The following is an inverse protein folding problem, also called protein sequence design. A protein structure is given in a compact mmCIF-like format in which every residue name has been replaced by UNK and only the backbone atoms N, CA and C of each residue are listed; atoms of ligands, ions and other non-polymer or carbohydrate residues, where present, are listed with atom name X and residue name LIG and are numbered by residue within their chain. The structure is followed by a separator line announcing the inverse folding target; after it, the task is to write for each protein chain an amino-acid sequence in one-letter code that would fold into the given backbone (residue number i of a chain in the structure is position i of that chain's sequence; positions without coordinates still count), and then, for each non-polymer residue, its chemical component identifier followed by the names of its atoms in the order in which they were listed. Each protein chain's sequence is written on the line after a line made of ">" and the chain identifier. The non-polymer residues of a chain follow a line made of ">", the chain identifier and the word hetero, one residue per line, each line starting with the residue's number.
data_IF_903640659139
#
_entry.id   IF_903640659139
#
_cell.length_a   1.000
_cell.length_b   1.000
_cell.length_c   1.000
_cell.angle_alpha   90.00
_cell.angle_beta   90.00
_cell.angle_gamma   90.00
#
_symmetry.space_group_name_H-M   'P 1'
#
loop_
_entity.id
_entity.type
_entity.pdbx_description
1 polymer ?
#
# COMPACT_ATOMS: atom_id res chain seq x y z
N UNK A 1 -24.79 -19.36 27.77
CA UNK A 1 -24.56 -18.00 27.20
C UNK A 1 -23.25 -17.77 25.74
N UNK A 2 -23.69 -17.95 24.75
CA UNK A 2 -22.94 -18.19 23.47
C UNK A 2 -22.66 -16.63 23.10
N UNK A 3 -21.05 -16.63 23.58
CA UNK A 3 -20.40 -14.96 22.98
C UNK A 3 -20.48 -15.37 21.63
N UNK A 4 -21.52 -14.02 20.91
CA UNK A 4 -21.44 -13.92 19.42
C UNK A 4 -19.86 -13.17 19.02
N UNK A 5 -19.21 -13.94 18.61
CA UNK A 5 -17.90 -13.60 17.69
C UNK A 5 -18.36 -12.72 16.69
N UNK A 6 -17.90 -11.36 16.64
CA UNK A 6 -18.69 -10.80 15.81
C UNK A 6 -16.97 -10.85 14.44
N UNK A 7 -17.90 -10.96 13.37
CA UNK A 7 -16.25 -11.29 12.59
C UNK A 7 -15.89 -10.23 11.96
N UNK A 8 -14.14 -10.63 11.67
CA UNK A 8 -13.43 -9.22 11.41
C UNK A 8 -14.41 -8.26 10.50
N UNK A 9 -14.95 -8.14 9.73
CA UNK A 9 -15.43 -8.04 8.71
C UNK A 9 -16.18 -6.97 9.43
N UNK A 10 -17.10 -7.71 10.39
CA UNK A 10 -18.41 -6.46 10.73
C UNK A 10 -17.81 -5.83 11.99
N UNK A 11 -16.33 -6.22 12.47
CA UNK A 11 -15.86 -4.74 13.07
C UNK A 11 -15.30 -3.44 12.34
N UNK A 12 -15.39 -3.93 11.24
CA UNK A 12 -14.43 -2.71 10.12
C UNK A 12 -15.25 -2.57 9.36
N UNK A 13 -16.09 -2.86 8.98
CA UNK A 13 -17.54 -2.28 8.13
C UNK A 13 -17.90 -1.18 8.00
N UNK A 14 -18.08 0.02 9.16
CA UNK A 14 -18.63 0.89 9.79
C UNK A 14 -17.38 2.36 9.21
N UNK A 15 -15.73 1.39 9.18
CA UNK A 15 -15.14 2.48 8.97
C UNK A 15 -14.75 3.00 7.39
N UNK A 16 -15.09 4.18 7.22
CA UNK A 16 -14.76 4.69 5.66
C UNK A 16 -13.56 4.26 4.78
N UNK A 17 -14.26 3.78 4.24
CA UNK A 17 -12.91 3.13 2.76
C UNK A 17 -13.35 3.45 1.37
N UNK A 18 -12.44 3.60 0.67
CA UNK A 18 -12.04 3.89 -0.76
C UNK A 18 -11.67 2.34 -1.64
N UNK A 19 -12.48 1.89 -2.27
CA UNK A 19 -12.17 0.94 -2.62
C UNK A 19 -10.87 1.39 -4.07
N UNK A 20 -9.69 0.95 -3.94
CA UNK A 20 -8.31 1.28 -4.44
C UNK A 20 -7.66 -0.02 -5.06
N UNK A 21 -7.47 -1.18 -4.51
CA UNK A 21 -7.57 -2.40 -4.81
C UNK A 21 -8.52 -3.27 -5.52
N UNK A 22 -8.19 -3.95 -6.64
CA UNK A 22 -9.46 -4.62 -7.35
C UNK A 22 -9.68 -6.14 -6.71
N UNK A 23 -9.61 -5.93 -4.99
CA UNK A 23 -10.16 -7.30 -5.11
C UNK A 23 -9.01 -7.83 -4.36
N UNK A 24 -8.94 -9.24 -4.18
CA UNK A 24 -7.81 -10.27 -4.15
C UNK A 24 -6.66 -10.41 -5.16
N UNK A 25 -5.38 -10.31 -4.81
CA UNK A 25 -4.62 -10.63 -5.74
C UNK A 25 -4.06 -12.05 -5.50
N UNK A 26 -3.64 -12.81 -6.39
CA UNK A 26 -3.27 -13.82 -6.86
C UNK A 26 -2.25 -14.34 -5.67
N UNK A 27 -2.37 -15.71 -5.42
CA UNK A 27 -1.24 -16.73 -5.01
C UNK A 27 -0.63 -17.08 -6.01
N UNK A 28 0.81 -17.38 -6.43
CA UNK A 28 1.56 -17.80 -7.62
C UNK A 28 2.62 -18.38 -6.76
N UNK A 29 2.39 -19.85 -7.46
CA UNK A 29 3.63 -20.90 -6.67
C UNK A 29 4.53 -20.59 -7.84
N UNK A 30 5.96 -20.81 -6.87
CA UNK A 30 7.54 -20.41 -7.65
C UNK A 30 7.94 -22.00 -7.83
N UNK A 31 7.70 -22.39 -9.02
CA UNK A 31 7.78 -23.76 -9.39
C UNK A 31 9.22 -24.12 -9.18
N UNK A 32 10.38 -23.32 -9.93
CA UNK A 32 11.88 -23.47 -9.97
C UNK A 32 12.14 -23.38 -8.65
N UNK A 33 11.98 -22.65 -7.91
CA UNK A 33 12.63 -21.69 -6.26
C UNK A 33 11.85 -22.99 -5.60
N UNK A 34 10.94 -23.48 -5.56
CA UNK A 34 10.29 -24.83 -4.83
C UNK A 34 11.03 -25.93 -5.09
N UNK A 35 11.43 -26.63 -6.25
CA UNK A 35 12.22 -27.82 -6.48
C UNK A 35 13.51 -27.89 -6.04
N UNK A 36 14.53 -26.14 -6.21
CA UNK A 36 15.75 -25.92 -5.71
C UNK A 36 15.52 -26.00 -4.28
N UNK A 37 15.18 -25.54 -3.45
CA UNK A 37 14.55 -25.17 -2.10
C UNK A 37 14.33 -27.25 -1.50
N UNK A 38 13.30 -27.53 -2.29
CA UNK A 38 12.76 -28.56 -1.75
C UNK A 38 11.49 -28.36 -0.38
N UNK A 39 10.65 -27.12 -0.97
CA UNK A 39 9.93 -26.65 -0.05
C UNK A 39 8.56 -26.07 -1.35
N UNK A 40 7.23 -25.79 -0.93
CA UNK A 40 6.38 -25.80 -1.68
C UNK A 40 6.30 -23.88 -1.02
N UNK A 41 7.00 -23.21 -2.12
CA UNK A 41 6.81 -22.12 -1.96
C UNK A 41 5.89 -21.03 -2.86
N UNK A 42 5.21 -20.33 -2.01
CA UNK A 42 4.05 -19.41 -3.04
C UNK A 42 4.14 -18.19 -2.54
N UNK A 43 4.37 -16.95 -3.74
CA UNK A 43 4.28 -15.39 -3.64
C UNK A 43 2.54 -14.51 -3.83
N UNK A 44 2.21 -14.61 -2.90
CA UNK A 44 1.25 -13.57 -2.65
C UNK A 44 1.82 -12.33 -3.35
N UNK A 45 0.77 -11.89 -5.04
CA UNK A 45 1.23 -10.77 -5.87
C UNK A 45 0.80 -9.10 -5.21
N UNK A 46 1.13 -8.67 -4.37
CA UNK A 46 0.73 -7.40 -3.38
C UNK A 46 1.68 -6.40 -4.38
N UNK A 47 2.45 -7.02 -5.66
CA UNK A 47 2.70 -5.87 -6.42
C UNK A 47 1.86 -5.48 -7.40
N UNK A 48 0.67 -6.45 -7.43
CA UNK A 48 -0.60 -5.85 -8.70
C UNK A 48 -1.79 -5.41 -7.65
N UNK A 49 -1.44 -5.24 -6.43
CA UNK A 49 -2.44 -4.26 -5.59
C UNK A 49 -2.71 -3.05 -5.58
N UNK A 50 -3.01 -2.24 -6.66
CA UNK A 50 -3.70 -0.97 -6.55
C UNK A 50 -2.72 -0.04 -7.77
N UNK A 51 -2.66 1.08 -7.80
CA UNK A 51 -1.58 1.35 -8.47
C UNK A 51 -0.44 2.05 -8.34
N UNK A 52 0.47 2.57 -9.35
CA UNK A 52 2.21 2.86 -9.10
C UNK A 52 2.77 1.34 -8.37
N UNK A 53 3.00 0.16 -9.50
CA UNK A 53 3.17 -1.16 -8.97
C UNK A 53 3.02 -1.78 -7.63
N UNK A 54 1.66 -0.89 -6.67
CA UNK A 54 0.80 -1.75 -6.11
C UNK A 54 1.63 -1.97 -4.62
N UNK A 55 1.24 -2.76 -3.79
CA UNK A 55 2.24 -3.39 -2.92
C UNK A 55 1.68 -3.29 -1.43
N UNK A 56 2.40 -3.41 -0.14
CA UNK A 56 1.69 -4.08 1.27
C UNK A 56 0.74 -2.58 1.93
N UNK A 57 0.82 -1.26 0.84
CA UNK A 57 0.32 -0.24 1.81
C UNK A 57 -1.01 0.05 1.35
N UNK A 58 -1.12 -0.81 -0.25
CA UNK A 58 -2.77 -0.12 -0.92
C UNK A 58 -3.62 -0.33 -0.22
N UNK A 59 -3.82 -1.35 0.94
CA UNK A 59 -5.11 -1.87 1.52
C UNK A 59 -5.46 -1.24 2.70
N UNK A 60 -4.11 -0.64 3.33
CA UNK A 60 -3.89 0.36 4.43
C UNK A 60 -4.65 1.97 4.02
N UNK A 61 -3.94 2.20 2.34
CA UNK A 61 -3.97 3.76 2.31
C UNK A 61 -5.76 3.48 1.71
N UNK A 62 -6.79 2.65 1.39
CA UNK A 62 -8.12 2.41 1.14
C UNK A 62 -8.64 3.27 2.34
N UNK A 63 -8.52 2.96 3.67
CA UNK A 63 -9.46 3.29 4.57
C UNK A 63 -8.15 4.98 4.92
N UNK A 64 -7.30 5.36 5.27
CA UNK A 64 -7.00 6.42 4.50
C UNK A 64 -7.85 7.20 4.06
N UNK A 65 -7.71 6.79 2.72
CA UNK A 65 -8.30 7.79 1.83
C UNK A 65 -9.57 7.41 1.82
N UNK A 66 -10.47 6.88 2.54
CA UNK A 66 -12.04 5.98 3.44
C UNK A 66 -11.99 7.63 3.97
N UNK A 67 -11.42 8.02 5.15
CA UNK A 67 -11.19 8.90 6.40
C UNK A 67 -11.51 10.35 5.75
N UNK A 68 -10.15 10.36 4.21
CA UNK A 68 -9.85 11.60 3.96
C UNK A 68 -11.30 12.48 3.14
N UNK A 69 -11.67 11.16 1.93
CA UNK A 69 -13.37 11.90 1.29
C UNK A 69 -14.03 12.15 2.27
N UNK A 70 -14.02 11.21 3.53
CA UNK A 70 -15.08 11.74 4.12
C UNK A 70 -15.19 12.76 5.16
N UNK A 71 -13.74 13.54 5.00
CA UNK A 71 -13.77 14.58 5.90
C UNK A 71 -13.84 15.97 4.66
N UNK A 72 -13.99 15.62 3.39
CA UNK A 72 -13.82 16.81 2.32
C UNK A 72 -12.43 17.11 2.09
N UNK A 73 -11.45 16.35 2.55
CA UNK A 73 -10.43 16.56 2.19
C UNK A 73 -9.88 17.22 0.83
N UNK A 74 -9.32 18.09 0.71
CA UNK A 74 -9.06 18.94 -1.04
C UNK A 74 -7.31 18.11 -0.93
N UNK A 75 -6.66 18.18 -0.19
CA UNK A 75 -4.77 18.06 0.34
C UNK A 75 -4.88 16.43 1.46
N UNK A 76 -3.81 15.81 1.02
CA UNK A 76 -3.28 14.83 1.71
C UNK A 76 -2.07 15.21 2.10
N UNK A 77 -1.24 15.77 3.57
CA UNK A 77 0.05 15.81 3.89
C UNK A 77 0.60 14.30 4.17
N UNK A 78 1.49 13.99 3.21
CA UNK A 78 2.44 12.76 3.78
C UNK A 78 4.32 12.51 4.29
N UNK A 79 4.35 11.97 5.58
CA UNK A 79 6.01 11.97 5.53
C UNK A 79 6.68 10.40 5.54
N UNK A 80 7.49 10.83 5.20
CA UNK A 80 8.35 9.14 4.93
C UNK A 80 9.70 9.28 4.35
N UNK A 81 10.33 8.19 4.63
CA UNK A 81 11.84 7.80 3.71
C UNK A 81 11.80 8.44 2.33
N UNK A 82 13.09 8.77 1.66
CA UNK A 82 13.01 9.05 0.38
C UNK A 82 12.45 7.55 0.00
N UNK A 83 12.74 6.39 -0.06
CA UNK A 83 12.26 4.64 -0.69
C UNK A 83 11.10 4.48 0.08
N UNK A 84 10.18 5.46 0.13
CA UNK A 84 9.11 4.80 0.91
C UNK A 84 7.67 4.39 0.16
N UNK A 85 7.43 3.55 -0.30
CA UNK A 85 6.22 2.62 -1.12
C UNK A 85 5.41 3.01 -0.55
N UNK A 86 4.92 3.72 0.83
CA UNK A 86 3.73 4.45 1.18
C UNK A 86 3.81 5.62 0.85
N UNK A 87 4.89 6.45 1.07
CA UNK A 87 4.70 7.96 0.10
C UNK A 87 4.52 7.75 -1.30
N UNK A 88 4.90 7.03 -1.98
CA UNK A 88 4.49 6.54 -3.63
C UNK A 88 2.96 6.39 -3.77
N UNK A 89 2.84 5.34 -3.12
CA UNK A 89 1.31 4.75 -3.13
C UNK A 89 0.67 6.07 -2.83
N UNK A 90 0.33 6.62 -1.77
CA UNK A 90 -0.59 7.73 -0.90
C UNK A 90 -0.26 8.82 -2.00
N UNK A 91 1.25 9.65 -2.80
CA UNK A 91 0.76 10.66 -4.04
C UNK A 91 0.13 10.29 -5.31
N UNK A 92 0.28 8.79 -5.42
CA UNK A 92 0.06 8.34 -7.09
C UNK A 92 -1.98 8.31 -6.46
N UNK A 93 -2.57 7.97 -5.56
CA UNK A 93 -3.86 7.33 -4.61
C UNK A 93 -4.45 8.94 -4.54
N UNK A 94 -3.73 10.27 -4.18
CA UNK A 94 -4.50 11.38 -4.31
C UNK A 94 -4.80 11.99 -5.55
N UNK A 95 -4.05 11.76 -6.38
CA UNK A 95 -3.83 12.13 -8.00
C UNK A 95 -5.60 11.16 -8.32
N UNK A 96 -5.54 10.45 -8.34
CA UNK A 96 -7.07 9.64 -8.62
C UNK A 96 -8.03 10.12 -7.92
N UNK A 97 -8.10 10.37 -6.69
CA UNK A 97 -9.09 11.22 -5.70
C UNK A 97 -8.89 13.26 -6.26
N UNK A 98 -8.14 13.39 -7.10
CA UNK A 98 -8.12 15.00 -7.28
C UNK A 98 -7.88 15.71 -6.03
N UNK A 99 -6.97 14.81 -5.23
CA UNK A 99 -5.90 15.57 -4.14
C UNK A 99 -4.89 15.74 -4.15
N UNK A 100 -4.78 17.60 -3.85
CA UNK A 100 -3.34 17.96 -3.81
C UNK A 100 -2.24 16.92 -2.73
N UNK A 101 -1.44 16.30 -3.32
CA UNK A 101 0.16 15.92 -2.20
C UNK A 101 0.51 16.53 -1.68
N UNK A 102 1.29 16.52 -0.36
CA UNK A 102 2.48 18.01 -0.08
C UNK A 102 3.38 16.62 0.72
N UNK A 103 4.04 15.77 0.18
CA UNK A 103 5.00 15.58 0.36
C UNK A 103 6.56 15.76 1.32
N UNK A 104 6.79 15.54 2.88
CA UNK A 104 7.90 15.52 3.33
C UNK A 104 8.77 14.36 3.62
N UNK A 105 9.96 14.39 2.39
CA UNK A 105 10.78 13.41 2.60
C UNK A 105 11.92 13.62 3.70
N UNK A 106 12.19 12.36 4.11
CA UNK A 106 13.35 12.04 4.89
C UNK A 106 14.05 11.46 4.80
N UNK A 107 15.61 11.59 4.85
CA UNK A 107 16.66 10.95 4.68
C UNK A 107 17.11 10.15 5.70
N UNK A 108 16.54 9.18 5.90
CA UNK A 108 17.16 8.00 6.66
C UNK A 108 18.74 7.02 6.37
N UNK A 109 19.19 7.41 5.08
CA UNK A 109 20.14 6.61 4.46
C UNK A 109 20.97 7.13 4.75
N UNK A 110 22.53 7.42 5.67
CA UNK A 110 23.47 8.30 5.55
C UNK A 110 24.43 7.83 4.12
N UNK A 111 25.09 9.03 3.21
CA UNK A 111 25.36 8.79 2.41
C UNK A 111 24.83 7.83 1.31
N UNK A 112 23.86 8.30 0.86
CA UNK A 112 22.85 7.00 -0.46
C UNK A 112 24.05 7.17 -1.42
N UNK A 113 23.97 6.69 -2.59
CA UNK A 113 24.52 6.41 -3.29
C UNK A 113 23.46 7.13 -4.90
N UNK A 114 23.70 7.12 -5.94
CA UNK A 114 23.30 7.71 -6.82
C UNK A 114 21.84 6.87 -7.25
N UNK A 115 22.33 5.32 -7.45
CA UNK A 115 20.95 4.65 -7.41
C UNK A 115 20.24 4.27 -6.72
N UNK A 116 20.63 4.59 -5.11
CA UNK A 116 19.24 4.87 -4.44
C UNK A 116 18.66 6.33 -5.10
N UNK A 117 18.97 7.22 -5.40
CA UNK A 117 18.50 8.79 -5.39
C UNK A 117 17.78 8.74 -6.50
N UNK A 118 17.76 7.91 -7.17
CA UNK A 118 17.20 7.63 -8.91
C UNK A 118 15.97 6.37 -9.01
N UNK A 119 16.21 5.64 -7.84
CA UNK A 119 15.18 4.22 -8.01
C UNK A 119 14.24 3.91 -7.79
N UNK A 120 13.37 2.30 -7.78
CA UNK A 120 12.81 2.21 -6.62
C UNK A 120 11.46 2.99 -6.57
N UNK A 121 11.41 3.64 -5.33
CA UNK A 121 9.89 4.14 -4.97
C UNK A 121 10.23 5.80 -5.29
N UNK A 122 11.36 6.32 -5.95
CA UNK A 122 12.08 7.67 -5.99
C UNK A 122 10.76 7.87 -6.93
N UNK A 123 10.84 7.04 -8.19
CA UNK A 123 10.52 6.96 -9.43
C UNK A 123 8.89 7.38 -9.26
#
# INVERSE_FOLDING_TARGET
>A
MTSKTTSLEAKIADIPRQNICDGSTKMTRLDQLSEDMGIDLWMKRDDEAGPSFGGNKSRQLEYYFGAAVAQNADTILITGAVQSNFVRLAAAIATRFQMKAIVQLEERVKDPDELYRCSGNVL
#
